data_IF_724232664422
#
_entry.id   IF_724232664422
#
_cell.length_a   1.000
_cell.length_b   1.000
_cell.length_c   1.000
_cell.angle_alpha   90.00
_cell.angle_beta   90.00
_cell.angle_gamma   90.00
#
_symmetry.space_group_name_H-M   'P 1'
#
loop_
_entity.id
_entity.type
_entity.pdbx_description
1 polymer ?
#
# COMPACT_ATOMS: atom_id res chain seq x y z
N UNK A 1 -116.55 -22.95 -45.72
CA UNK A 1 -116.63 -23.80 -44.90
C UNK A 1 -115.91 -24.99 -45.19
N UNK A 2 -115.32 -25.60 -44.60
CA UNK A 2 -114.09 -25.56 -42.99
C UNK A 2 -113.19 -26.57 -42.75
N UNK A 3 -112.62 -26.09 -41.73
CA UNK A 3 -111.53 -27.08 -40.90
C UNK A 3 -110.70 -26.42 -40.26
N UNK A 4 -110.60 -25.29 -39.24
CA UNK A 4 -110.69 -25.78 -37.74
C UNK A 4 -109.54 -27.42 -37.36
N UNK A 5 -108.89 -26.53 -36.81
CA UNK A 5 -108.24 -26.88 -35.55
C UNK A 5 -107.52 -28.36 -35.34
N UNK A 6 -106.67 -28.59 -34.72
CA UNK A 6 -106.05 -29.35 -33.27
C UNK A 6 -104.31 -28.69 -33.53
N UNK A 7 -104.30 -27.77 -32.32
CA UNK A 7 -103.62 -28.48 -30.79
C UNK A 7 -101.83 -28.41 -30.83
N UNK A 8 -101.30 -27.79 -30.14
CA UNK A 8 -100.23 -28.59 -29.65
C UNK A 8 -99.78 -27.23 -28.44
N UNK A 9 -100.50 -27.09 -27.31
CA UNK A 9 -99.81 -26.63 -26.27
C UNK A 9 -98.42 -26.65 -25.97
N UNK A 10 -97.51 -25.06 -25.54
CA UNK A 10 -97.00 -24.77 -25.31
C UNK A 10 -96.96 -23.77 -23.57
N UNK A 11 -97.77 -24.19 -22.82
CA UNK A 11 -97.65 -23.46 -21.15
C UNK A 11 -96.10 -23.33 -21.02
N UNK A 12 -96.17 -21.70 -20.77
CA UNK A 12 -94.67 -21.22 -19.85
C UNK A 12 -94.81 -20.06 -19.91
N UNK A 13 -96.09 -19.57 -18.73
CA UNK A 13 -95.28 -19.22 -17.79
C UNK A 13 -94.54 -18.32 -17.91
N UNK A 14 -94.55 -16.82 -17.51
CA UNK A 14 -93.66 -15.43 -17.69
C UNK A 14 -93.54 -15.92 -16.52
N UNK A 15 -92.19 -15.51 -16.32
CA UNK A 15 -90.84 -14.90 -14.77
C UNK A 15 -90.51 -13.48 -15.28
N UNK A 16 -91.56 -12.51 -14.88
CA UNK A 16 -91.22 -11.76 -13.43
C UNK A 16 -89.40 -11.76 -13.52
N UNK A 17 -89.29 -10.31 -14.04
CA UNK A 17 -87.69 -9.95 -13.82
C UNK A 17 -86.67 -10.63 -13.08
N UNK A 18 -85.66 -9.72 -14.19
CA UNK A 18 -84.91 -8.66 -13.43
C UNK A 18 -84.57 -8.22 -14.83
N UNK A 19 -85.14 -7.21 -14.56
CA UNK A 19 -84.64 -5.58 -15.34
C UNK A 19 -83.65 -5.39 -14.20
N UNK A 20 -82.40 -5.73 -14.31
CA UNK A 20 -81.65 -4.95 -13.49
C UNK A 20 -81.65 -3.75 -13.09
N UNK A 21 -82.21 -3.20 -11.78
CA UNK A 21 -82.88 -2.15 -10.91
C UNK A 21 -81.92 -1.28 -12.08
N UNK A 22 -81.99 -0.58 -12.45
CA UNK A 22 -81.23 0.86 -12.66
C UNK A 22 -80.61 1.12 -11.56
N UNK A 23 -81.93 1.38 -10.55
CA UNK A 23 -80.56 1.73 -9.46
C UNK A 23 -79.90 0.71 -8.87
N UNK A 24 -80.02 -0.42 -9.22
CA UNK A 24 -78.68 -1.40 -8.73
C UNK A 24 -77.65 -1.50 -9.47
N UNK A 25 -77.74 -1.14 -10.71
CA UNK A 25 -76.52 -0.92 -10.99
C UNK A 25 -75.93 0.63 -11.14
N UNK A 26 -76.62 1.63 -10.61
CA UNK A 26 -76.35 2.62 -10.12
C UNK A 26 -75.44 2.51 -9.12
N UNK A 27 -76.27 1.84 -8.20
CA UNK A 27 -75.62 1.80 -6.63
C UNK A 27 -73.99 1.10 -7.05
N UNK A 28 -73.67 -0.57 -7.52
CA UNK A 28 -72.76 -1.19 -8.05
C UNK A 28 -71.50 -0.10 -8.81
N UNK A 29 -71.87 1.03 -9.65
CA UNK A 29 -71.42 2.08 -10.02
C UNK A 29 -70.65 3.06 -8.93
N UNK A 30 -71.86 3.46 -8.23
CA UNK A 30 -71.05 4.32 -7.27
C UNK A 30 -70.43 3.95 -6.24
N UNK A 31 -70.39 2.58 -5.77
CA UNK A 31 -69.17 1.84 -4.70
C UNK A 31 -68.22 1.88 -5.60
N UNK A 32 -68.09 1.41 -6.92
CA UNK A 32 -67.06 1.38 -7.55
C UNK A 32 -66.28 2.45 -7.96
N UNK A 33 -66.89 3.83 -8.03
CA UNK A 33 -66.48 5.04 -7.89
C UNK A 33 -65.35 5.66 -6.41
N UNK A 34 -66.47 5.36 -5.47
CA UNK A 34 -65.72 5.10 -4.35
C UNK A 34 -64.58 4.61 -4.01
N UNK A 35 -64.65 3.10 -4.15
CA UNK A 35 -63.19 2.52 -4.60
C UNK A 35 -62.30 2.80 -4.86
N UNK A 36 -62.40 3.44 -6.03
CA UNK A 36 -61.20 4.41 -7.26
C UNK A 36 -61.06 5.65 -6.36
N UNK A 37 -61.90 6.25 -5.82
CA UNK A 37 -61.87 7.79 -5.11
C UNK A 37 -59.98 7.08 -4.22
N UNK A 38 -61.18 6.29 -3.07
CA UNK A 38 -60.09 5.76 -2.30
C UNK A 38 -58.58 5.02 -2.25
N UNK A 39 -58.49 4.49 -3.27
CA UNK A 39 -56.68 4.18 -4.55
C UNK A 39 -56.15 5.42 -4.81
N UNK A 40 -57.34 6.42 -5.32
CA UNK A 40 -56.37 7.06 -6.07
C UNK A 40 -55.80 7.63 -4.81
N UNK A 41 -56.57 8.08 -3.51
CA UNK A 41 -56.14 8.67 -2.74
C UNK A 41 -55.43 8.08 -2.01
N UNK A 42 -55.09 7.07 -1.83
CA UNK A 42 -53.82 5.87 -1.15
C UNK A 42 -52.70 6.33 -2.17
N UNK A 43 -52.96 6.33 -3.55
CA UNK A 43 -51.25 6.69 -4.28
C UNK A 43 -51.22 7.75 -4.69
N UNK A 44 -51.78 8.89 -4.38
CA UNK A 44 -51.31 9.82 -3.79
C UNK A 44 -50.99 10.40 -2.69
N UNK A 45 -51.14 9.88 -1.54
CA UNK A 45 -50.15 9.69 -0.11
C UNK A 45 -49.17 8.67 -0.79
N UNK A 46 -48.95 7.85 -1.22
CA UNK A 46 -47.71 7.31 -1.52
C UNK A 46 -46.78 7.85 -2.46
N UNK A 47 -47.47 8.77 -3.47
CA UNK A 47 -46.44 9.58 -3.65
C UNK A 47 -46.19 10.45 -3.36
N UNK A 48 -46.47 11.50 -2.30
CA UNK A 48 -45.67 11.78 -1.25
C UNK A 48 -44.73 11.62 -0.73
N UNK A 49 -44.84 10.83 -0.12
CA UNK A 49 -43.97 9.79 0.60
C UNK A 49 -42.78 9.24 0.14
N UNK A 50 -43.21 8.85 -1.63
CA UNK A 50 -42.09 8.82 -2.04
C UNK A 50 -40.94 9.80 -2.28
N UNK A 51 -41.48 10.63 -2.88
CA UNK A 51 -40.99 12.36 -3.07
C UNK A 51 -40.23 13.00 -2.00
N UNK A 52 -40.82 12.93 -0.57
CA UNK A 52 -40.20 13.12 0.21
C UNK A 52 -38.97 12.29 0.48
N UNK A 53 -38.78 11.13 0.73
CA UNK A 53 -37.41 9.94 0.43
C UNK A 53 -36.67 10.24 -0.27
N UNK A 54 -37.32 10.99 -1.32
CA UNK A 54 -36.34 11.34 -2.71
C UNK A 54 -35.48 12.60 -2.32
N UNK A 55 -36.34 13.20 -2.16
CA UNK A 55 -35.54 14.83 -1.29
C UNK A 55 -34.88 14.54 -0.30
N UNK A 56 -35.02 13.20 0.70
CA UNK A 56 -33.58 12.72 1.72
C UNK A 56 -32.53 12.69 1.00
N UNK A 57 -32.98 11.56 0.27
CA UNK A 57 -31.88 10.70 -0.43
C UNK A 57 -30.66 11.63 -1.66
N UNK A 58 -31.63 13.09 -2.19
CA UNK A 58 -30.89 13.85 -3.15
C UNK A 58 -29.90 13.97 -2.31
N UNK A 59 -30.64 15.18 -0.80
CA UNK A 59 -29.81 15.63 -0.02
C UNK A 59 -28.32 15.11 0.42
N UNK A 60 -28.84 13.52 1.09
CA UNK A 60 -27.37 13.00 1.33
C UNK A 60 -26.28 12.49 0.06
N UNK A 61 -26.81 12.77 -0.85
CA UNK A 61 -25.96 12.48 -2.60
C UNK A 61 -25.29 13.71 -2.44
N UNK A 62 -25.94 14.89 -1.97
CA UNK A 62 -25.28 16.51 -2.53
C UNK A 62 -24.08 16.66 -1.28
N UNK A 63 -24.64 16.30 -0.01
CA UNK A 63 -23.67 16.78 1.53
C UNK A 63 -22.47 15.52 0.81
N UNK A 64 -22.81 14.41 0.39
CA UNK A 64 -21.48 13.29 0.50
C UNK A 64 -20.75 13.66 -1.12
N UNK A 65 -20.79 14.64 -2.00
CA UNK A 65 -20.50 14.92 -3.04
C UNK A 65 -19.91 16.25 -2.47
N UNK A 66 -19.77 16.85 -1.54
CA UNK A 66 -19.41 17.98 -1.19
C UNK A 66 -18.20 17.86 -0.29
N UNK A 67 -18.41 16.95 0.29
CA UNK A 67 -17.13 16.13 0.84
C UNK A 67 -16.28 15.16 0.19
N UNK A 68 -17.26 14.88 -0.42
CA UNK A 68 -15.80 13.43 -1.40
C UNK A 68 -15.79 14.33 -2.95
N UNK A 69 -16.46 15.33 -3.35
CA UNK A 69 -16.67 15.31 -4.65
C UNK A 69 -15.58 16.99 -4.84
N UNK A 70 -15.30 17.07 -5.60
CA UNK A 70 -14.18 18.02 -6.60
C UNK A 70 -13.63 18.90 -5.85
N UNK A 71 -14.33 20.04 -4.18
CA UNK A 71 -14.36 20.92 -3.86
C UNK A 71 -13.04 20.27 -2.95
N UNK A 72 -12.83 19.50 -2.32
CA UNK A 72 -12.11 18.63 -1.66
C UNK A 72 -11.03 18.49 -1.73
N UNK A 73 -10.87 17.70 -2.99
CA UNK A 73 -9.82 17.46 -3.88
C UNK A 73 -9.15 18.68 -4.04
N UNK A 74 -9.59 19.44 -5.22
CA UNK A 74 -9.25 20.91 -5.43
C UNK A 74 -8.45 21.92 -4.56
N UNK A 75 -9.11 21.65 -3.14
CA UNK A 75 -8.64 22.32 -1.80
C UNK A 75 -7.11 21.52 -1.68
N UNK A 76 -7.27 20.39 -1.55
CA UNK A 76 -5.99 20.00 -1.07
C UNK A 76 -4.88 20.20 -1.96
N UNK A 77 -5.32 19.80 -3.67
CA UNK A 77 -4.45 20.47 -4.59
C UNK A 77 -3.64 21.57 -4.45
N UNK A 78 -4.71 22.54 -4.12
CA UNK A 78 -4.47 24.07 -4.00
C UNK A 78 -3.56 24.47 -3.11
N UNK A 79 -3.58 23.63 -1.82
CA UNK A 79 -2.65 23.79 -0.81
C UNK A 79 -1.33 23.34 -1.16
N UNK A 80 -1.44 21.69 -1.51
CA UNK A 80 -0.21 20.83 -2.02
C UNK A 80 0.53 21.83 -3.14
N UNK A 81 0.32 22.99 -4.00
CA UNK A 81 0.66 23.95 -4.77
C UNK A 81 1.06 24.88 -4.00
N UNK A 82 0.34 25.44 -2.66
CA UNK A 82 1.25 26.31 -2.43
C UNK A 82 2.42 25.70 -1.47
N UNK A 83 2.02 24.73 -0.78
CA UNK A 83 3.34 24.22 -0.13
C UNK A 83 4.55 24.08 -1.03
N UNK A 84 4.21 23.79 -1.87
CA UNK A 84 5.31 23.40 -3.06
C UNK A 84 6.27 24.99 -3.61
N UNK A 85 5.24 25.55 -3.40
CA UNK A 85 6.02 27.29 -3.74
C UNK A 85 6.43 27.77 -2.97
N UNK A 86 5.80 27.81 -1.75
CA UNK A 86 6.47 27.90 -0.24
C UNK A 86 8.06 27.07 -0.37
N UNK A 87 8.22 26.19 -0.59
CA UNK A 87 9.43 25.11 -0.40
C UNK A 87 10.26 25.83 -0.94
N UNK A 88 10.23 25.99 -2.16
CA UNK A 88 11.05 26.26 -3.64
C UNK A 88 11.22 27.63 -3.20
N UNK A 89 10.57 28.55 -2.69
CA UNK A 89 10.92 29.95 -1.94
C UNK A 89 11.92 29.58 -0.99
N UNK A 90 11.34 29.58 0.25
CA UNK A 90 12.88 28.73 0.98
C UNK A 90 14.11 28.44 0.86
N UNK A 91 14.08 27.38 -0.09
CA UNK A 91 15.13 26.67 -0.60
C UNK A 91 15.87 27.50 -1.22
N UNK A 92 15.59 28.59 -2.35
CA UNK A 92 15.77 29.52 -3.18
C UNK A 92 16.83 30.80 -1.93
N UNK A 93 15.85 31.27 -1.12
CA UNK A 93 16.44 32.40 0.14
C UNK A 93 17.60 31.52 0.51
N UNK A 94 17.63 30.15 0.52
CA UNK A 94 18.24 29.56 1.81
C UNK A 94 20.17 29.42 1.09
N UNK A 95 19.90 29.06 -0.56
CA UNK A 95 20.89 29.13 -1.45
C UNK A 95 21.59 30.43 -1.74
N UNK A 96 20.82 31.66 -1.44
CA UNK A 96 21.44 33.19 -1.20
C UNK A 96 21.91 33.57 0.00
N UNK A 97 21.65 32.95 0.79
CA UNK A 97 22.90 33.57 2.13
C UNK A 97 24.12 32.71 1.76
N UNK A 98 25.29 33.66 2.14
CA UNK A 98 26.73 33.33 1.72
C UNK A 98 26.95 32.09 2.83
N UNK A 99 27.79 30.81 2.36
CA UNK A 99 27.08 29.74 3.27
C UNK A 99 27.97 30.00 4.71
N UNK A 100 26.98 29.66 5.59
CA UNK A 100 26.93 29.51 6.67
C UNK A 100 26.62 28.19 6.44
N UNK A 101 27.56 26.67 6.30
CA UNK A 101 27.00 25.59 5.82
C UNK A 101 26.03 24.86 7.44
N UNK A 102 24.57 25.28 6.85
CA UNK A 102 22.94 24.41 6.92
C UNK A 102 23.17 23.60 5.51
N UNK A 103 23.71 22.24 6.22
CA UNK A 103 23.05 20.87 5.29
C UNK A 103 21.84 21.25 4.92
N UNK A 104 21.36 21.57 3.96
CA UNK A 104 20.23 21.81 3.14
C UNK A 104 19.23 20.98 2.79
N UNK A 105 19.20 19.40 3.89
CA UNK A 105 19.21 18.13 3.36
C UNK A 105 19.46 17.61 5.05
N UNK A 106 18.47 17.51 5.73
CA UNK A 106 18.51 16.55 7.13
C UNK A 106 18.18 15.17 6.39
N UNK A 107 18.96 14.37 5.62
CA UNK A 107 19.21 13.05 5.64
C UNK A 107 19.74 12.58 6.82
N UNK A 108 18.92 12.07 8.16
CA UNK A 108 19.43 11.47 9.35
C UNK A 108 20.49 11.01 9.09
N UNK A 109 21.64 11.84 9.67
CA UNK A 109 22.90 11.23 9.68
C UNK A 109 22.92 9.36 10.05
N UNK A 110 22.89 8.54 9.54
CA UNK A 110 23.36 7.21 9.94
C UNK A 110 24.43 7.65 10.94
N UNK A 111 24.24 7.36 12.37
CA UNK A 111 25.79 7.41 12.80
C UNK A 111 26.26 5.95 12.26
N UNK A 112 27.83 6.33 11.48
CA UNK A 112 28.46 5.45 11.23
C UNK A 112 29.27 4.58 12.23
N UNK A 113 29.04 2.91 11.67
CA UNK A 113 29.81 2.02 13.13
C UNK A 113 30.70 2.12 13.39
N UNK A 114 31.75 1.40 14.36
CA UNK A 114 32.95 1.36 14.65
C UNK A 114 33.47 0.28 14.07
N UNK A 115 34.80 0.97 13.94
CA UNK A 115 36.23 -0.16 13.03
C UNK A 115 36.30 -1.36 13.68
N UNK A 116 36.78 -2.50 13.14
CA UNK A 116 37.02 -3.66 13.80
C UNK A 116 38.51 -4.04 13.24
N UNK A 117 39.28 -3.88 14.28
CA UNK A 117 40.93 -4.46 13.85
C UNK A 117 41.59 -5.21 13.69
N UNK A 118 40.32 -6.81 14.05
CA UNK A 118 41.19 -7.71 14.24
C UNK A 118 41.24 -8.49 15.58
N UNK A 119 40.44 -7.69 16.27
CA UNK A 119 40.71 -8.07 18.10
C UNK A 119 40.12 -9.29 17.95
N UNK A 120 41.19 -10.37 18.88
CA UNK A 120 40.86 -12.08 19.43
C UNK A 120 39.39 -11.98 20.43
N UNK A 121 38.82 -10.76 20.70
CA UNK A 121 38.31 -10.72 21.93
C UNK A 121 36.84 -10.80 21.38
N UNK A 122 36.13 -12.49 21.80
CA UNK A 122 34.50 -12.72 21.24
C UNK A 122 33.44 -11.54 21.38
N UNK A 123 33.79 -10.43 22.35
CA UNK A 123 33.34 -9.74 22.41
C UNK A 123 32.69 -8.18 21.48
N UNK A 124 34.60 -7.91 21.15
CA UNK A 124 34.62 -6.78 19.81
C UNK A 124 33.88 -7.41 18.24
N UNK A 125 34.18 -9.00 18.31
CA UNK A 125 33.54 -9.58 17.36
C UNK A 125 32.17 -9.37 17.42
N UNK A 126 31.05 -9.65 18.38
CA UNK A 126 29.87 -9.85 18.32
C UNK A 126 29.34 -8.22 18.29
N UNK A 127 30.05 -7.28 18.66
CA UNK A 127 29.65 -5.79 19.07
C UNK A 127 29.89 -5.77 17.33
N UNK A 128 31.03 -5.69 16.55
CA UNK A 128 31.43 -5.42 14.84
C UNK A 128 29.70 -5.40 14.29
N UNK A 129 29.51 -7.07 14.19
CA UNK A 129 28.85 -7.90 13.74
C UNK A 129 27.00 -7.47 13.86
N UNK A 130 27.12 -6.85 15.31
CA UNK A 130 25.74 -6.37 15.80
C UNK A 130 25.56 -5.07 15.06
N UNK A 131 26.48 -4.12 15.48
CA UNK A 131 26.90 -2.26 14.87
C UNK A 131 26.51 -2.79 13.47
N UNK A 132 27.20 -3.83 12.37
CA UNK A 132 26.76 -3.62 11.09
C UNK A 132 25.45 -4.11 10.55
N UNK A 133 24.89 -5.00 11.44
CA UNK A 133 23.73 -5.06 11.35
C UNK A 133 21.90 -4.05 11.40
N UNK A 134 22.73 -2.97 12.49
CA UNK A 134 22.06 -1.84 12.73
C UNK A 134 22.21 -1.19 12.05
N UNK A 135 23.26 -0.64 11.04
CA UNK A 135 23.48 0.09 10.17
C UNK A 135 22.97 -0.34 9.04
N UNK A 136 23.08 -1.47 8.48
CA UNK A 136 22.38 -2.17 7.12
C UNK A 136 20.46 -1.40 7.21
N UNK A 137 20.35 -2.10 8.48
CA UNK A 137 18.90 -1.74 8.86
C UNK A 137 18.71 -0.10 8.62
N UNK A 138 19.29 0.84 9.61
CA UNK A 138 19.59 2.42 9.18
C UNK A 138 19.78 2.74 7.89
N UNK A 139 20.31 2.25 6.80
CA UNK A 139 20.85 2.94 5.73
C UNK A 139 20.05 1.99 4.45
N UNK A 140 18.63 1.13 5.32
CA UNK A 140 17.94 0.19 3.78
C UNK A 140 19.19 -0.51 2.90
N UNK A 141 19.82 -0.86 3.17
CA UNK A 141 20.87 -1.87 2.91
C UNK A 141 20.47 -3.50 2.91
N UNK A 142 19.60 -3.83 1.75
CA UNK A 142 19.01 -5.16 1.60
C UNK A 142 20.31 -5.85 0.79
N UNK A 143 20.31 -5.74 -0.14
CA UNK A 143 21.20 -6.43 -1.21
C UNK A 143 22.32 -7.26 -0.54
N UNK A 144 22.56 -8.51 -0.51
CA UNK A 144 23.93 -9.27 0.18
C UNK A 144 25.19 -8.98 -0.09
N UNK A 145 25.64 -8.20 -1.46
CA UNK A 145 26.63 -8.55 -2.02
C UNK A 145 27.28 -6.74 -1.34
N UNK A 146 26.35 -5.98 -1.56
CA UNK A 146 26.36 -4.65 -1.13
C UNK A 146 26.56 -4.78 0.91
N UNK A 147 26.00 -5.63 1.12
CA UNK A 147 26.47 -5.65 2.83
C UNK A 147 27.54 -6.29 3.57
N UNK A 148 27.74 -7.25 1.96
CA UNK A 148 29.45 -7.53 2.47
C UNK A 148 30.12 -6.72 2.23
N UNK A 149 30.24 -6.04 0.91
CA UNK A 149 31.08 -4.84 0.56
C UNK A 149 30.90 -3.79 1.88
N UNK A 150 29.76 -3.20 2.22
CA UNK A 150 29.64 -2.31 3.35
C UNK A 150 30.81 -2.51 4.73
N UNK A 151 30.56 -4.10 5.26
CA UNK A 151 30.82 -4.29 6.36
C UNK A 151 32.75 -4.48 6.67
N UNK A 152 33.18 -4.82 4.84
CA UNK A 152 34.38 -4.99 4.30
C UNK A 152 34.95 -4.11 4.56
N UNK A 153 34.64 -2.56 4.07
CA UNK A 153 35.20 -1.11 4.04
C UNK A 153 35.27 -0.91 5.71
N UNK A 154 34.60 -1.61 7.18
CA UNK A 154 35.11 -1.12 8.19
C UNK A 154 35.87 -1.93 9.05
N UNK A 155 36.37 -2.82 8.23
CA UNK A 155 37.43 -3.58 8.88
C UNK A 155 39.11 -2.73 8.54
N UNK A 156 39.55 -2.99 9.68
CA UNK A 156 41.16 -1.99 9.96
C UNK A 156 42.00 -2.85 10.62
N UNK A 157 43.13 -2.86 10.40
CA UNK A 157 44.05 -3.67 11.39
C UNK A 157 44.39 -4.88 10.70
N UNK A 158 44.50 -5.68 11.13
CA UNK A 158 45.13 -7.49 11.14
C UNK A 158 43.54 -7.96 10.49
N UNK A 159 42.15 -7.69 11.12
CA UNK A 159 41.25 -7.60 9.92
C UNK A 159 41.61 -7.58 8.43
N UNK A 160 41.68 -6.39 8.08
CA UNK A 160 41.69 -5.70 6.59
C UNK A 160 42.85 -6.60 6.45
N UNK A 161 43.53 -7.08 6.65
CA UNK A 161 45.29 -7.79 6.47
C UNK A 161 44.28 -9.32 5.66
N UNK A 162 43.80 -9.92 6.29
CA UNK A 162 42.67 -11.20 6.57
C UNK A 162 41.71 -10.78 5.48
N UNK A 163 41.27 -9.87 5.04
CA UNK A 163 40.31 -9.44 4.20
C UNK A 163 40.80 -9.72 2.50
N UNK A 164 41.76 -8.77 2.44
CA UNK A 164 42.69 -8.65 1.27
C UNK A 164 42.85 -10.11 1.08
N UNK A 165 43.56 -10.82 1.91
CA UNK A 165 43.99 -12.33 1.60
C UNK A 165 42.68 -12.82 1.07
N UNK A 166 41.59 -13.36 1.92
CA UNK A 166 40.21 -13.68 1.50
C UNK A 166 39.90 -13.37 0.00
N UNK A 167 39.91 -12.07 -0.05
CA UNK A 167 39.39 -11.16 -1.00
C UNK A 167 39.93 -11.69 -2.37
N UNK A 168 41.52 -12.00 -2.39
CA UNK A 168 42.53 -12.91 -3.66
C UNK A 168 41.96 -14.34 -3.71
N UNK A 169 41.30 -14.90 -2.91
CA UNK A 169 40.81 -16.00 -3.00
C UNK A 169 39.60 -16.09 -3.28
N UNK A 170 38.75 -15.13 -3.80
CA UNK A 170 37.18 -14.92 -3.86
C UNK A 170 37.72 -14.70 -5.74
N UNK A 171 38.82 -13.79 -5.93
CA UNK A 171 39.03 -13.55 -7.41
C UNK A 171 39.52 -14.90 -7.83
N UNK A 172 40.73 -15.68 -7.08
CA UNK A 172 40.66 -17.11 -7.94
C UNK A 172 39.63 -18.51 -8.15
N UNK A 173 38.22 -17.48 -7.44
CA UNK A 173 37.12 -18.40 -7.71
C UNK A 173 36.93 -19.95 -6.83
N UNK A 174 38.21 -19.65 -5.57
CA UNK A 174 38.31 -20.75 -4.70
C UNK A 174 37.11 -20.42 -3.45
N UNK A 175 36.83 -19.55 -2.93
CA UNK A 175 35.87 -19.32 -2.24
C UNK A 175 35.10 -18.34 -2.40
N UNK A 176 33.69 -18.59 -2.05
CA UNK A 176 32.47 -17.91 -2.17
C UNK A 176 32.05 -17.50 -1.42
N UNK A 177 31.91 -15.94 -0.76
CA UNK A 177 31.58 -15.10 0.13
C UNK A 177 31.12 -14.04 0.05
N UNK A 178 29.71 -14.13 -0.53
CA UNK A 178 29.19 -13.34 -1.24
C UNK A 178 27.73 -12.95 -0.64
N UNK A 179 27.72 -13.47 1.07
CA UNK A 179 26.79 -13.34 1.37
C UNK A 179 26.66 -12.84 3.04
N UNK A 180 26.04 -12.13 3.62
CA UNK A 180 26.08 -11.40 4.90
C UNK A 180 26.25 -12.77 5.84
N UNK A 181 25.76 -13.67 5.70
CA UNK A 181 25.90 -14.76 6.49
C UNK A 181 27.35 -15.44 6.28
N UNK A 182 27.57 -15.85 5.59
CA UNK A 182 29.07 -16.49 5.72
C UNK A 182 29.96 -15.33 5.77
N UNK A 183 29.84 -14.07 5.86
CA UNK A 183 30.91 -13.09 6.29
C UNK A 183 31.04 -13.55 7.59
N UNK A 184 30.00 -13.42 8.41
CA UNK A 184 29.64 -13.45 9.89
C UNK A 184 30.27 -15.06 10.04
N UNK A 185 29.93 -16.13 9.82
CA UNK A 185 30.54 -17.58 10.26
C UNK A 185 32.14 -17.08 10.21
N UNK A 186 32.97 -16.70 8.90
CA UNK A 186 34.49 -16.75 9.01
C UNK A 186 34.86 -15.57 9.57
N UNK A 187 34.11 -14.54 10.14
CA UNK A 187 34.73 -13.04 11.01
C UNK A 187 34.56 -14.06 12.83
N UNK A 188 33.87 -14.30 12.98
CA UNK A 188 33.65 -15.48 13.88
C UNK A 188 34.46 -16.39 14.40
N UNK A 189 34.94 -17.43 13.23
CA UNK A 189 35.91 -18.45 13.01
C UNK A 189 37.51 -17.79 12.67
N UNK A 190 37.55 -16.88 12.59
CA UNK A 190 39.07 -15.82 12.24
C UNK A 190 39.27 -15.79 13.18
N UNK A 191 38.71 -15.06 14.34
CA UNK A 191 39.11 -14.66 15.88
C UNK A 191 39.62 -15.87 16.65
N UNK A 192 38.87 -17.18 16.16
CA UNK A 192 39.26 -18.37 17.28
C UNK A 192 40.77 -19.20 16.70
N UNK A 193 40.50 -18.88 15.14
CA UNK A 193 41.64 -19.77 14.88
C UNK A 193 42.20 -19.52 13.49
N UNK A 194 43.35 -19.18 13.50
CA UNK A 194 44.19 -19.17 12.27
C UNK A 194 44.91 -17.89 11.65
N UNK A 195 44.70 -16.89 12.59
CA UNK A 195 45.62 -15.58 12.40
C UNK A 195 47.21 -15.76 12.88
N UNK A 196 47.34 -17.22 13.03
CA UNK A 196 48.83 -17.67 12.56
C UNK A 196 49.27 -18.12 11.24
N UNK A 197 48.43 -18.63 10.42
CA UNK A 197 48.61 -19.22 9.27
C UNK A 197 48.80 -17.86 8.24
N UNK A 198 49.29 -16.66 8.62
CA UNK A 198 48.58 -15.26 7.63
C UNK A 198 50.13 -14.92 8.58
N UNK A 199 49.90 -15.01 9.68
CA UNK A 199 51.36 -14.10 10.25
C UNK A 199 53.00 -15.20 9.74
N UNK A 200 52.41 -16.31 9.85
CA UNK A 200 54.01 -17.19 9.87
C UNK A 200 54.19 -17.66 7.94
N UNK A 201 53.08 -17.21 7.05
CA UNK A 201 53.44 -16.63 5.96
C UNK A 201 54.05 -15.67 5.75
N UNK A 202 54.20 -14.37 6.24
CA UNK A 202 54.50 -13.37 6.11
C UNK A 202 56.03 -13.08 6.65
N UNK A 203 56.41 -14.60 7.60
CA UNK A 203 58.15 -14.64 8.35
C UNK A 203 58.85 -15.61 6.45
N UNK A 204 57.90 -15.81 6.04
CA UNK A 204 58.95 -16.68 4.86
C UNK A 204 58.18 -16.52 3.81
N UNK A 205 57.61 -15.76 3.02
CA UNK A 205 57.17 -15.06 1.83
C UNK A 205 57.19 -13.82 1.21
N UNK A 206 58.34 -12.97 2.50
CA UNK A 206 58.40 -11.60 2.15
C UNK A 206 59.47 -11.10 0.43
N UNK A 207 59.44 -12.12 -0.12
CA UNK A 207 60.43 -11.52 -1.41
C UNK A 207 59.34 -11.34 -2.55
N UNK A 208 58.26 -12.02 -2.77
CA UNK A 208 57.30 -12.01 -4.20
C UNK A 208 56.78 -10.65 -3.96
N UNK A 209 56.25 -10.23 -3.34
CA UNK A 209 55.40 -8.91 -3.14
C UNK A 209 55.79 -7.50 -3.47
N UNK A 210 57.10 -7.61 -3.19
CA UNK A 210 58.10 -6.14 -3.53
C UNK A 210 58.63 -6.25 -5.36
N UNK A 211 58.79 -7.12 -6.07
CA UNK A 211 59.00 -7.15 -7.42
C UNK A 211 57.57 -7.10 -8.06
N UNK A 212 56.20 -6.88 -7.66
CA UNK A 212 55.15 -6.63 -8.61
C UNK A 212 54.47 -4.96 -8.18
N UNK A 213 55.20 -4.80 -7.13
CA UNK A 213 54.67 -3.41 -6.53
C UNK A 213 55.92 -2.43 -7.90
N UNK A 214 56.78 -2.62 -8.61
CA UNK A 214 57.84 -1.93 -9.35
C UNK A 214 57.50 -2.15 -10.78
N UNK A 215 56.24 -3.04 -11.59
CA UNK A 215 56.22 -2.94 -12.54
C UNK A 215 54.63 -2.38 -13.14
N UNK A 216 53.72 -1.77 -11.98
CA UNK A 216 52.57 -0.77 -12.35
C UNK A 216 53.08 0.62 -11.81
#
# INVERSE_FOLDING_TARGET
MPGQDVESLRHAVSPSERAANPEDENSQLTDLVINLEEKVSSLETEITVLNFELEECRQVVQEMASVYGGGGIANMRREMEQMSIQIGLLQRVMSNVPAVAHDAGARLRIPEPKDYGGARDAKEVENFLFEMEQYFLAANIEDEARKVSTATMYLTGDAKLWWCTKYAEIQANQVRLDTWALLREVIRGSSSRRMLSIMLGWHYGSWSIQVLCEIM
#
